data_IF_966190784012
#
_entry.id   IF_966190784012
#
_cell.length_a   1.000
_cell.length_b   1.000
_cell.length_c   1.000
_cell.angle_alpha   90.00
_cell.angle_beta   90.00
_cell.angle_gamma   90.00
#
_symmetry.space_group_name_H-M   'P 1'
#
loop_
_entity.id
_entity.type
_entity.pdbx_description
1 polymer ?
#
# COMPACT_ATOMS: atom_id res chain seq x y z
N UNK A 1 -25.65 12.21 51.78
CA UNK A 1 -27.15 12.29 51.36
C UNK A 1 -27.35 11.42 50.39
N UNK A 2 -27.63 9.99 50.57
CA UNK A 2 -28.96 9.31 51.36
C UNK A 2 -29.83 9.42 49.69
N UNK A 3 -30.35 8.59 48.99
CA UNK A 3 -31.20 7.37 49.03
C UNK A 3 -31.92 7.87 48.09
N UNK A 4 -32.86 7.07 47.17
CA UNK A 4 -33.22 5.72 47.76
C UNK A 4 -33.77 5.47 46.38
N UNK A 5 -33.96 4.25 46.15
CA UNK A 5 -34.88 3.14 45.22
C UNK A 5 -36.29 3.27 44.64
N UNK A 6 -36.67 2.93 44.24
CA UNK A 6 -38.13 2.35 43.74
C UNK A 6 -38.43 1.16 42.97
N UNK A 7 -38.41 0.02 43.68
CA UNK A 7 -38.99 -1.32 42.58
C UNK A 7 -40.96 -1.56 42.57
N UNK A 8 -41.07 -1.89 41.27
CA UNK A 8 -42.40 -2.28 41.35
C UNK A 8 -42.89 -3.87 40.17
N UNK A 9 -42.96 -4.28 40.21
CA UNK A 9 -43.65 -5.70 40.56
C UNK A 9 -44.57 -5.75 40.20
N UNK A 10 -45.11 -6.38 39.10
CA UNK A 10 -46.01 -7.03 38.46
C UNK A 10 -46.03 -8.02 37.77
N UNK A 11 -46.85 -9.57 38.46
CA UNK A 11 -46.80 -10.50 37.69
C UNK A 11 -48.17 -10.53 37.45
N UNK A 12 -48.35 -10.94 35.92
CA UNK A 12 -49.67 -12.08 36.21
C UNK A 12 -49.76 -13.59 35.48
N UNK A 13 -50.37 -14.26 35.71
CA UNK A 13 -50.53 -15.58 35.16
C UNK A 13 -50.94 -15.91 34.00
N UNK A 14 -51.04 -17.14 33.75
CA UNK A 14 -52.05 -18.57 33.45
C UNK A 14 -52.94 -17.73 32.08
N UNK A 15 -53.12 -18.86 30.90
CA UNK A 15 -53.77 -19.78 30.41
C UNK A 15 -53.53 -20.87 29.67
N UNK A 16 -53.60 -22.40 29.82
CA UNK A 16 -53.71 -23.00 29.45
C UNK A 16 -54.40 -23.15 28.06
N UNK A 17 -53.91 -23.74 27.29
CA UNK A 17 -54.87 -24.40 25.33
C UNK A 17 -54.30 -25.29 24.49
N UNK A 18 -54.19 -26.35 25.44
CA UNK A 18 -53.97 -27.64 24.29
C UNK A 18 -55.29 -27.90 23.11
N UNK A 19 -54.80 -27.69 22.22
CA UNK A 19 -55.33 -28.19 20.83
C UNK A 19 -54.24 -29.38 20.12
N UNK A 20 -54.42 -30.26 19.46
CA UNK A 20 -53.79 -30.93 19.16
C UNK A 20 -54.20 -30.98 17.61
N UNK A 21 -53.31 -31.03 16.92
CA UNK A 21 -53.74 -30.96 15.15
C UNK A 21 -52.04 -31.17 14.51
N UNK A 22 -52.29 -32.62 14.13
CA UNK A 22 -50.93 -33.28 13.31
C UNK A 22 -51.03 -32.46 12.17
N UNK A 23 -49.44 -31.85 11.49
CA UNK A 23 -49.66 -31.75 10.42
C UNK A 23 -47.82 -32.07 10.28
N UNK A 24 -47.99 -32.99 8.91
CA UNK A 24 -46.43 -33.70 8.64
C UNK A 24 -45.55 -32.18 8.23
N UNK A 25 -44.58 -32.91 8.79
CA UNK A 25 -43.64 -31.90 8.57
C UNK A 25 -42.97 -31.80 7.13
N UNK A 26 -42.82 -31.16 6.21
CA UNK A 26 -42.18 -31.25 4.88
C UNK A 26 -41.02 -30.74 5.42
N UNK A 27 -39.85 -31.14 5.47
CA UNK A 27 -38.41 -31.00 5.44
C UNK A 27 -38.08 -29.73 3.88
N UNK A 28 -38.52 -28.43 4.10
CA UNK A 28 -38.19 -27.41 3.44
C UNK A 28 -36.18 -27.46 3.46
N UNK A 29 -35.81 -27.82 2.59
CA UNK A 29 -33.94 -28.23 2.54
C UNK A 29 -33.42 -26.12 2.12
N UNK A 30 -33.45 -25.23 2.89
CA UNK A 30 -33.22 -24.43 2.68
C UNK A 30 -32.10 -23.91 2.20
N UNK A 31 -31.72 -24.35 1.08
CA UNK A 31 -29.94 -23.93 0.70
C UNK A 31 -29.95 -22.40 0.21
N UNK A 32 -29.10 -21.97 1.56
CA UNK A 32 -28.44 -20.73 1.76
C UNK A 32 -27.47 -20.92 0.34
N UNK A 33 -27.80 -20.78 -0.64
CA UNK A 33 -27.30 -20.20 -1.58
C UNK A 33 -26.06 -18.88 -1.02
N UNK A 34 -24.57 -18.81 -0.78
CA UNK A 34 -24.11 -18.06 -0.28
C UNK A 34 -23.28 -17.29 -1.98
N UNK A 35 -23.98 -16.16 -2.19
CA UNK A 35 -23.34 -15.28 -2.73
C UNK A 35 -22.00 -15.01 -2.34
N UNK A 36 -21.15 -15.15 -3.58
CA UNK A 36 -19.77 -15.66 -3.60
C UNK A 36 -19.83 -14.14 -4.05
N UNK A 37 -19.68 -13.27 -3.72
CA UNK A 37 -19.32 -11.17 -3.98
C UNK A 37 -18.15 -11.73 -4.38
N UNK A 38 -17.75 -12.07 -5.46
CA UNK A 38 -16.86 -11.69 -6.69
C UNK A 38 -16.61 -9.81 -6.50
N UNK A 39 -15.39 -9.98 -5.70
CA UNK A 39 -15.00 -8.54 -6.07
C UNK A 39 -14.96 -8.06 -7.41
N UNK A 40 -15.23 -7.05 -8.36
CA UNK A 40 -15.23 -6.57 -9.69
C UNK A 40 -13.60 -6.61 -10.05
N UNK A 41 -13.59 -7.70 -10.74
CA UNK A 41 -11.78 -8.03 -11.34
C UNK A 41 -11.62 -6.96 -12.02
N UNK A 42 -10.82 -5.68 -11.94
CA UNK A 42 -10.81 -4.78 -13.01
C UNK A 42 -10.57 -4.73 -13.70
N UNK A 43 -10.71 -4.55 -14.79
CA UNK A 43 -10.37 -4.98 -16.24
C UNK A 43 -9.12 -4.19 -16.55
N UNK A 44 -8.40 -4.97 -17.54
CA UNK A 44 -6.99 -4.71 -17.93
C UNK A 44 -7.53 -3.50 -19.15
N UNK A 45 -6.60 -2.33 -19.06
CA UNK A 45 -5.85 -1.59 -19.78
C UNK A 45 -5.55 -1.96 -21.16
N UNK A 46 -5.87 -1.55 -22.58
CA UNK A 46 -4.93 -1.71 -23.85
C UNK A 46 -4.91 -0.74 -24.44
N UNK A 47 -3.52 -0.56 -25.07
CA UNK A 47 -3.41 1.06 -25.82
C UNK A 47 -2.28 0.53 -26.80
N UNK A 48 -1.90 1.09 -28.21
CA UNK A 48 -1.09 0.75 -28.87
C UNK A 48 0.02 -0.84 -28.44
N UNK A 49 -0.51 -1.32 -27.80
CA UNK A 49 -0.30 -3.12 -28.29
C UNK A 49 0.67 -3.01 -26.64
N UNK A 50 0.52 -1.87 -25.74
CA UNK A 50 0.78 -2.09 -24.40
C UNK A 50 -0.51 -2.21 -23.27
N UNK A 51 -0.41 -3.13 -22.61
CA UNK A 51 -1.57 -3.89 -21.49
C UNK A 51 -1.09 -3.62 -20.33
N UNK A 52 -2.10 -2.69 -19.81
CA UNK A 52 -1.64 -2.54 -18.12
C UNK A 52 -2.93 -3.32 -17.51
N UNK A 53 -2.33 -3.87 -16.40
CA UNK A 53 -3.43 -4.85 -15.84
C UNK A 53 -2.88 -4.83 -14.14
N UNK A 54 -4.29 -4.42 -13.56
CA UNK A 54 -4.42 -4.25 -11.76
C UNK A 54 -3.95 -5.40 -11.44
N UNK A 55 -3.01 -5.43 -10.51
CA UNK A 55 -2.90 -6.39 -9.77
C UNK A 55 -2.86 -6.51 -8.49
N UNK A 56 -3.84 -7.38 -7.56
CA UNK A 56 -3.75 -7.07 -6.64
C UNK A 56 -3.95 -8.69 -5.51
N UNK A 57 -2.84 -9.71 -6.20
CA UNK A 57 -3.39 -11.26 -5.71
C UNK A 57 -2.28 -11.45 -4.36
N UNK A 58 -1.76 -10.31 -3.80
CA UNK A 58 -0.60 -9.82 -3.03
C UNK A 58 -1.11 -9.82 -2.04
N UNK A 59 -0.18 -11.05 -0.81
CA UNK A 59 -0.31 -10.60 0.83
C UNK A 59 -0.81 -9.37 0.94
N UNK A 60 -2.04 -9.28 1.87
CA UNK A 60 -2.29 -7.67 2.38
C UNK A 60 -1.30 -7.04 3.36
N UNK A 61 -0.63 -7.84 4.39
CA UNK A 61 -0.04 -7.44 5.53
C UNK A 61 -0.48 -6.49 6.84
N UNK A 62 -1.76 -6.27 6.72
CA UNK A 62 -2.22 -5.39 7.13
C UNK A 62 -1.72 -5.00 8.73
N UNK A 63 -1.31 -5.78 9.12
CA UNK A 63 -0.93 -5.41 10.78
C UNK A 63 0.64 -4.78 10.83
N UNK A 64 1.18 -4.79 9.40
CA UNK A 64 2.34 -4.00 9.21
C UNK A 64 2.70 -2.92 9.63
N UNK A 65 3.78 -2.44 10.33
CA UNK A 65 4.01 -1.18 10.65
C UNK A 65 4.98 -0.86 10.70
N UNK A 66 5.61 0.43 10.44
CA UNK A 66 6.78 1.16 10.00
C UNK A 66 6.75 2.74 10.93
N UNK A 67 7.81 2.58 11.33
CA UNK A 67 8.05 4.39 12.17
C UNK A 67 9.79 4.27 11.90
N UNK A 68 9.99 5.60 11.66
CA UNK A 68 10.82 5.92 11.04
C UNK A 68 11.45 6.35 12.80
N UNK A 69 12.56 6.41 13.21
CA UNK A 69 13.22 7.12 14.82
C UNK A 69 13.83 7.80 14.40
N UNK A 70 14.97 7.28 13.58
CA UNK A 70 15.67 8.64 12.79
C UNK A 70 16.07 8.89 11.43
N UNK A 71 16.08 10.16 10.90
CA UNK A 71 16.06 11.23 11.78
C UNK A 71 14.62 11.54 12.36
N UNK A 72 14.36 12.30 13.12
CA UNK A 72 13.55 12.73 13.66
C UNK A 72 12.79 13.71 12.50
N UNK A 73 11.24 14.04 12.75
CA UNK A 73 10.70 14.89 11.66
C UNK A 73 11.08 16.57 12.03
N UNK A 74 11.66 17.03 11.05
CA UNK A 74 12.10 18.41 11.31
C UNK A 74 13.34 18.62 11.38
N UNK A 75 14.15 17.64 11.61
CA UNK A 75 15.27 17.32 12.35
C UNK A 75 16.35 18.20 11.27
N UNK A 76 17.34 19.22 12.28
CA UNK A 76 18.69 19.19 11.13
C UNK A 76 19.49 18.20 11.49
N UNK A 77 20.31 17.26 10.53
CA UNK A 77 21.09 16.33 10.40
C UNK A 77 22.59 17.40 10.13
N UNK A 78 24.06 16.20 10.14
CA UNK A 78 24.82 17.11 9.50
C UNK A 78 25.27 16.81 8.16
N UNK A 79 26.14 17.24 7.17
CA UNK A 79 26.44 17.20 5.70
C UNK A 79 26.71 15.90 5.89
N UNK A 80 26.74 15.41 5.02
CA UNK A 80 26.96 13.99 3.77
C UNK A 80 26.18 12.89 4.67
N UNK A 81 26.46 11.62 5.04
CA UNK A 81 25.59 10.04 5.58
C UNK A 81 25.01 10.52 6.70
N UNK A 82 23.69 10.75 6.48
CA UNK A 82 22.78 10.50 7.14
C UNK A 82 22.08 9.49 7.47
N UNK A 83 22.36 8.97 9.16
CA UNK A 83 21.64 7.87 9.43
C UNK A 83 20.14 7.78 9.57
N UNK A 84 19.79 6.30 9.18
CA UNK A 84 17.99 6.06 9.25
C UNK A 84 18.29 4.59 10.00
N UNK A 85 16.98 5.10 11.17
CA UNK A 85 16.54 4.16 11.84
C UNK A 85 15.21 4.10 12.05
N UNK A 86 14.44 2.96 11.50
CA UNK A 86 13.10 1.91 11.77
C UNK A 86 12.70 1.35 12.89
N UNK A 87 11.81 1.40 13.62
CA UNK A 87 11.16 0.26 14.19
C UNK A 87 9.83 -0.48 13.04
N UNK A 88 10.09 -1.50 12.85
CA UNK A 88 9.02 -2.15 12.03
C UNK A 88 8.38 -3.59 13.09
N UNK A 89 7.20 -3.62 12.91
CA UNK A 89 6.68 -4.55 13.73
C UNK A 89 5.40 -5.55 12.43
N UNK A 90 5.29 -6.49 12.61
CA UNK A 90 4.54 -7.75 11.79
C UNK A 90 5.13 -7.91 10.37
N UNK A 91 6.41 -7.44 10.32
CA UNK A 91 6.99 -7.31 9.01
C UNK A 91 8.29 -8.02 9.36
N UNK A 92 8.61 -8.57 7.98
CA UNK A 92 10.08 -9.49 8.12
C UNK A 92 11.00 -8.55 6.74
N UNK A 93 11.87 -8.08 7.20
CA UNK A 93 12.90 -7.77 6.09
C UNK A 93 14.00 -9.32 5.90
N UNK A 94 13.81 -9.29 4.64
CA UNK A 94 15.55 -10.67 3.74
C UNK A 94 13.83 -11.80 3.62
N UNK A 95 12.67 -11.66 4.30
CA UNK A 95 11.48 -12.65 3.78
C UNK A 95 11.11 -12.52 2.52
N UNK A 96 11.57 -13.73 2.10
CA UNK A 96 10.60 -13.73 0.67
C UNK A 96 9.23 -13.83 0.65
N UNK A 97 8.22 -12.88 -0.12
CA UNK A 97 7.06 -12.44 0.08
C UNK A 97 6.17 -13.51 -0.98
N UNK A 98 5.29 -14.11 -0.15
CA UNK A 98 4.51 -15.44 -0.71
C UNK A 98 3.39 -14.36 -2.34
N UNK A 99 2.97 -15.49 -2.90
CA UNK A 99 1.65 -14.92 -3.56
C UNK A 99 2.30 -14.80 -5.03
N UNK A 100 3.11 -14.59 -5.61
CA UNK A 100 3.78 -14.39 -6.67
C UNK A 100 4.23 -16.01 -7.09
N UNK A 101 4.04 -16.46 -7.95
CA UNK A 101 4.62 -18.25 -9.04
C UNK A 101 4.88 -17.47 -9.93
N UNK A 102 5.92 -17.69 -10.37
CA UNK A 102 6.47 -17.50 -11.86
C UNK A 102 7.90 -16.39 -11.89
N UNK A 103 8.27 -16.44 -12.84
CA UNK A 103 9.58 -15.94 -13.29
C UNK A 103 9.29 -14.45 -14.40
N UNK A 104 8.02 -14.23 -14.22
CA UNK A 104 7.73 -13.17 -15.40
C UNK A 104 7.84 -11.56 -14.81
N UNK A 105 8.49 -11.48 -13.57
CA UNK A 105 8.83 -10.22 -12.97
C UNK A 105 9.63 -9.95 -12.06
N UNK A 106 10.63 -8.60 -12.20
CA UNK A 106 11.87 -7.99 -11.66
C UNK A 106 11.22 -8.92 -9.94
N UNK A 107 12.25 -9.53 -9.01
CA UNK A 107 12.47 -9.78 -7.71
C UNK A 107 13.36 -9.91 -7.45
N UNK A 108 13.33 -9.41 -6.20
CA UNK A 108 14.88 -8.92 -5.20
C UNK A 108 15.20 -10.29 -4.46
N UNK A 109 16.23 -10.87 -4.58
CA UNK A 109 16.41 -12.06 -4.49
C UNK A 109 17.11 -12.01 -2.95
N UNK A 110 17.02 -10.48 -2.17
CA UNK A 110 17.31 -10.60 -0.83
C UNK A 110 15.81 -10.37 -0.22
N UNK A 111 14.31 -10.55 -0.78
CA UNK A 111 13.92 -10.22 0.05
C UNK A 111 12.39 -9.08 -0.03
N UNK A 112 11.66 -9.22 0.97
CA UNK A 112 10.96 -7.79 1.46
C UNK A 112 12.08 -6.98 1.99
N UNK A 113 11.96 -5.99 1.90
CA UNK A 113 12.89 -4.36 2.26
C UNK A 113 11.62 -3.50 1.93
N UNK A 114 12.58 -2.13 2.69
CA UNK A 114 12.05 -0.86 2.35
C UNK A 114 12.68 -0.26 1.83
N UNK A 115 11.64 0.61 0.67
CA UNK A 115 11.99 1.80 -0.04
C UNK A 115 12.33 2.91 0.43
N UNK A 116 13.15 3.36 0.23
CA UNK A 116 13.71 5.48 0.95
C UNK A 116 13.85 6.07 -0.13
N UNK A 117 12.56 7.17 -0.49
CA UNK A 117 12.31 7.93 -1.54
C UNK A 117 13.28 9.25 -1.20
N UNK A 118 14.07 10.22 -1.80
CA UNK A 118 14.11 11.19 -0.98
C UNK A 118 13.99 12.25 -2.36
N UNK A 119 13.44 13.37 -1.86
CA UNK A 119 12.98 14.38 -2.87
C UNK A 119 12.08 13.74 -4.44
N UNK A 120 11.15 12.57 -4.43
CA UNK A 120 10.54 11.97 -5.37
C UNK A 120 11.96 11.30 -6.18
N UNK A 121 13.41 11.63 -6.02
CA UNK A 121 14.02 10.71 -6.93
C UNK A 121 13.76 9.24 -6.81
N UNK A 122 14.70 8.33 -7.39
CA UNK A 122 14.69 6.81 -7.65
C UNK A 122 15.26 6.33 -6.12
N UNK A 123 13.98 5.52 -5.89
CA UNK A 123 14.92 4.64 -4.27
C UNK A 123 15.42 4.25 -4.22
N UNK A 124 16.28 4.21 -3.25
CA UNK A 124 16.94 2.74 -2.63
C UNK A 124 16.27 1.67 -1.96
N UNK A 125 16.68 1.02 -1.48
CA UNK A 125 16.33 -0.40 -1.31
C UNK A 125 16.95 -0.70 -0.03
N UNK A 126 16.20 -1.25 1.25
CA UNK A 126 17.30 -1.09 2.57
C UNK A 126 16.80 -2.72 3.04
N UNK A 127 17.38 -3.71 3.27
CA UNK A 127 17.35 -4.70 3.68
C UNK A 127 17.89 -5.16 5.69
N UNK A 128 18.00 -3.75 6.14
CA UNK A 128 18.04 -3.49 7.50
C UNK A 128 17.43 -2.50 7.82
N UNK A 129 17.12 -2.73 9.05
CA UNK A 129 16.35 -1.85 9.56
C UNK A 129 17.22 0.03 9.87
N UNK A 130 18.25 -0.16 9.89
CA UNK A 130 19.58 0.78 9.86
C UNK A 130 20.57 0.92 8.87
N UNK A 131 20.54 1.97 8.33
CA UNK A 131 21.52 2.00 6.98
C UNK A 131 21.66 3.80 6.93
N UNK A 132 22.84 3.72 6.15
CA UNK A 132 23.36 5.56 5.83
C UNK A 132 23.11 5.67 4.69
N UNK A 133 22.64 6.99 4.22
CA UNK A 133 22.27 7.58 2.60
C UNK A 133 23.08 8.54 2.89
N UNK A 134 24.02 9.21 1.73
CA UNK A 134 24.21 10.49 1.45
C UNK A 134 23.21 11.52 0.71
N UNK A 135 23.41 12.12 1.36
CA UNK A 135 22.01 13.44 1.34
C UNK A 135 22.82 14.53 1.44
N UNK A 136 22.56 15.56 0.07
CA UNK A 136 23.35 17.00 -0.10
C UNK A 136 22.82 17.55 0.94
N UNK A 137 23.31 19.01 1.35
CA UNK A 137 22.66 19.69 1.77
C UNK A 137 21.25 20.50 1.60
N UNK A 138 20.58 20.74 2.48
CA UNK A 138 19.13 21.24 2.31
C UNK A 138 18.07 21.00 3.03
N UNK A 139 16.85 21.13 2.46
CA UNK A 139 15.81 20.45 3.21
C UNK A 139 15.32 19.59 2.22
N UNK A 140 14.91 18.53 2.54
CA UNK A 140 14.34 16.87 2.16
C UNK A 140 13.40 16.76 2.35
N UNK A 141 12.24 16.25 1.28
CA UNK A 141 11.18 15.15 1.76
C UNK A 141 11.59 13.58 1.63
N UNK A 142 11.46 13.33 2.52
CA UNK A 142 11.98 11.76 2.81
C UNK A 142 10.61 10.95 2.49
N UNK A 143 9.90 10.25 1.66
CA UNK A 143 9.18 9.02 1.87
C UNK A 143 9.86 7.52 2.35
N UNK A 144 9.51 6.78 3.01
CA UNK A 144 9.85 5.59 3.34
C UNK A 144 8.87 4.35 3.43
N UNK A 145 8.64 3.38 2.46
CA UNK A 145 7.82 2.37 2.70
C UNK A 145 8.16 0.96 3.00
N UNK A 146 7.39 0.12 3.44
CA UNK A 146 7.69 -1.33 2.97
C UNK A 146 7.28 -1.49 1.68
N UNK A 147 8.16 -3.42 1.37
CA UNK A 147 7.85 -3.22 0.14
C UNK A 147 8.15 -4.75 0.24
N UNK A 148 7.21 -5.45 -0.91
CA UNK A 148 7.58 -6.78 -1.19
C UNK A 148 8.57 -7.14 -1.60
N UNK A 149 8.84 -8.74 -1.85
CA UNK A 149 10.27 -9.15 -2.70
C UNK A 149 10.22 -8.67 -4.09
N UNK A 150 8.76 -8.57 -4.47
CA UNK A 150 8.98 -7.87 -6.20
C UNK A 150 8.43 -6.71 -6.23
N UNK A 151 8.91 -5.81 -5.22
CA UNK A 151 8.97 -4.24 -5.02
C UNK A 151 7.59 -3.64 -5.03
N UNK A 152 6.55 -4.86 -5.39
CA UNK A 152 5.24 -4.07 -4.80
C UNK A 152 5.00 -3.11 -3.19
N UNK A 153 4.84 -1.85 -3.07
CA UNK A 153 4.88 -1.06 -1.82
C UNK A 153 3.54 -1.98 -1.18
N UNK A 154 3.57 -1.58 0.10
CA UNK A 154 2.39 -1.90 1.31
C UNK A 154 1.41 -0.55 1.28
N UNK A 155 0.26 -0.69 0.75
CA UNK A 155 -0.44 0.54 0.65
C UNK A 155 -1.54 0.55 1.52
N UNK A 156 -1.12 0.72 2.79
CA UNK A 156 -1.99 1.37 4.02
C UNK A 156 -0.99 2.20 5.06
N UNK A 157 -2.07 2.61 5.96
CA UNK A 157 -0.79 3.75 6.38
C UNK A 157 0.14 3.71 7.82
N UNK A 158 -0.09 2.19 8.19
CA UNK A 158 0.65 1.70 9.04
C UNK A 158 2.45 1.21 8.44
N UNK A 159 2.37 1.36 6.76
CA UNK A 159 3.59 1.09 6.36
C UNK A 159 4.22 2.18 5.72
N UNK A 160 3.77 3.19 5.85
CA UNK A 160 5.07 4.51 5.79
C UNK A 160 4.95 5.44 6.73
N UNK A 161 6.53 6.10 6.27
CA UNK A 161 7.02 6.95 6.89
C UNK A 161 6.87 7.98 5.86
N UNK A 162 6.18 9.72 6.00
CA UNK A 162 6.45 11.04 5.32
C UNK A 162 6.86 11.71 6.13
N UNK A 163 8.26 12.85 5.97
CA UNK A 163 8.72 13.65 6.58
C UNK A 163 9.43 14.24 6.22
N UNK A 164 10.12 15.91 6.05
CA UNK A 164 10.93 16.53 6.00
C UNK A 164 12.10 16.67 7.06
N UNK A 165 13.16 16.79 6.40
CA UNK A 165 14.61 16.74 7.55
C UNK A 165 15.80 17.69 6.85
N UNK A 166 16.36 18.14 7.15
CA UNK A 166 17.17 19.41 6.56
C UNK A 166 18.95 18.74 7.00
N UNK A 167 19.49 18.68 6.41
CA UNK A 167 20.62 17.77 6.28
C UNK A 167 22.06 19.38 6.02
N UNK A 168 23.20 19.43 6.45
CA UNK A 168 24.17 20.45 6.82
C UNK A 168 23.12 21.51 7.97
N UNK A 169 23.89 22.82 7.98
CA UNK A 169 23.94 24.11 8.17
C UNK A 169 23.80 25.37 7.82
N UNK A 170 23.36 25.02 5.98
CA UNK A 170 23.25 26.01 5.14
C UNK A 170 21.88 26.67 5.54
N UNK A 171 21.35 27.58 4.92
CA UNK A 171 20.46 28.50 5.16
C UNK A 171 19.67 27.55 4.06
N UNK A 172 18.35 27.40 5.34
CA UNK A 172 17.07 25.58 4.72
C UNK A 172 16.55 26.77 3.80
N UNK A 173 16.60 26.91 1.97
CA UNK A 173 15.26 27.79 1.65
C UNK A 173 14.36 26.97 2.25
N UNK A 174 13.17 27.39 2.37
CA UNK A 174 12.06 26.51 2.77
C UNK A 174 11.33 25.79 1.97
N UNK A 175 11.39 24.20 1.64
CA UNK A 175 10.85 23.05 0.77
C UNK A 175 9.82 23.83 0.86
N UNK A 176 8.46 24.33 -0.17
CA UNK A 176 7.05 24.90 0.05
C UNK A 176 6.39 23.46 0.08
N UNK A 177 6.74 22.78 0.96
CA UNK A 177 6.60 20.90 1.09
C UNK A 177 5.02 20.75 2.32
N UNK A 178 4.16 21.20 2.04
CA UNK A 178 2.92 21.12 2.47
C UNK A 178 2.96 20.00 3.01
N UNK A 179 3.17 18.79 3.79
CA UNK A 179 3.14 17.49 3.66
C UNK A 179 1.67 16.79 4.34
N UNK A 180 0.91 17.89 4.32
CA UNK A 180 -1.04 17.58 4.69
C UNK A 180 -1.15 17.56 3.16
N UNK A 181 -1.04 18.49 1.94
CA UNK A 181 -1.70 17.95 0.68
C UNK A 181 -1.21 16.55 0.34
N UNK A 182 -1.93 16.54 -1.02
CA UNK A 182 -1.43 15.54 -1.88
C UNK A 182 -0.66 15.56 -2.51
N UNK A 183 0.09 13.94 -2.26
CA UNK A 183 1.49 13.97 -2.89
C UNK A 183 1.08 12.08 -3.72
N UNK A 184 2.07 12.02 -4.65
CA UNK A 184 2.35 11.09 -5.44
C UNK A 184 3.99 11.04 -5.48
N UNK A 185 4.81 9.53 -5.07
CA UNK A 185 5.90 9.38 -5.25
C UNK A 185 5.87 8.14 -6.56
N UNK A 186 6.98 8.34 -7.69
CA UNK A 186 7.30 7.03 -8.42
C UNK A 186 7.96 6.50 -7.74
N UNK A 187 7.58 5.36 -7.75
CA UNK A 187 8.19 3.67 -7.41
C UNK A 187 8.87 3.05 -8.56
N UNK A 188 8.00 2.67 -9.34
CA UNK A 188 8.54 1.43 -10.12
C UNK A 188 7.61 1.97 -11.51
N UNK A 189 8.63 1.47 -12.84
CA UNK A 189 9.48 0.90 -13.05
C UNK A 189 10.75 1.28 -12.85
N UNK A 190 11.71 0.86 -12.57
CA UNK A 190 12.99 1.18 -12.01
C UNK A 190 14.36 0.70 -13.01
N UNK A 191 15.42 1.43 -13.60
CA UNK A 191 16.69 0.90 -14.27
C UNK A 191 16.06 0.14 -15.91
N UNK A 192 17.20 -1.00 -15.78
CA UNK A 192 16.90 -2.00 -16.74
C UNK A 192 16.66 -3.45 -16.29
N UNK A 193 15.10 -3.48 -17.09
CA UNK A 193 14.74 -5.01 -17.36
C UNK A 193 15.60 -5.87 -18.28
N UNK A 194 16.00 -6.87 -18.08
CA UNK A 194 16.15 -7.69 -18.84
C UNK A 194 15.57 -9.47 -18.87
N UNK A 195 15.90 -10.32 -19.70
CA UNK A 195 15.41 -11.80 -19.91
C UNK A 195 14.00 -11.61 -19.90
N UNK A 196 13.28 -12.90 -19.02
CA UNK A 196 12.22 -12.88 -17.96
C UNK A 196 11.40 -11.95 -17.34
N UNK A 197 11.89 -10.75 -16.69
CA UNK A 197 11.97 -9.26 -16.17
C UNK A 197 11.37 -8.79 -16.88
N UNK A 198 11.36 -8.72 -18.79
CA UNK A 198 10.99 -8.05 -19.45
C UNK A 198 9.08 -8.20 -19.83
N UNK A 199 9.03 -9.56 -19.58
CA UNK A 199 7.93 -9.97 -19.76
C UNK A 199 6.27 -9.41 -19.11
N UNK A 200 6.88 -8.74 -17.95
CA UNK A 200 5.55 -8.43 -17.18
C UNK A 200 6.38 -7.46 -16.10
N UNK A 201 6.21 -5.82 -16.43
CA UNK A 201 6.91 -5.17 -15.60
C UNK A 201 6.33 -4.04 -15.06
N UNK A 202 6.47 -4.28 -13.31
CA UNK A 202 5.38 -3.38 -12.65
C UNK A 202 5.43 -1.73 -12.81
N UNK A 203 4.28 -1.60 -12.42
CA UNK A 203 3.73 0.14 -12.72
C UNK A 203 3.86 0.09 -11.19
N UNK A 204 4.35 0.94 -10.31
CA UNK A 204 3.85 0.97 -8.84
C UNK A 204 4.52 2.42 -8.36
N UNK A 205 3.55 3.26 -7.79
CA UNK A 205 3.68 4.48 -7.04
C UNK A 205 3.16 4.66 -6.01
N UNK A 206 3.36 5.50 -4.93
CA UNK A 206 2.97 5.19 -3.86
C UNK A 206 1.81 7.26 -3.73
N UNK A 207 1.28 7.18 -2.63
CA UNK A 207 0.37 8.21 -2.41
C UNK A 207 0.16 8.84 -0.91
N UNK A 208 -0.12 9.40 -0.81
CA UNK A 208 -0.04 10.28 0.67
C UNK A 208 -1.23 11.38 0.69
N UNK A 209 -2.37 11.35 1.61
CA UNK A 209 -3.23 12.05 1.64
C UNK A 209 -4.56 12.43 0.68
N UNK A 210 -4.30 11.16 -0.30
CA UNK A 210 -5.17 11.06 -1.21
C UNK A 210 -5.61 9.62 -1.65
N UNK A 211 -7.02 9.87 -1.92
CA UNK A 211 -7.79 8.74 -3.01
C UNK A 211 -7.61 8.74 -4.16
N UNK A 212 -7.59 7.84 -5.34
CA UNK A 212 -8.11 7.51 -6.48
C UNK A 212 -9.39 7.06 -6.38
N UNK A 213 -10.18 7.57 -7.85
CA UNK A 213 -12.11 6.94 -7.86
C UNK A 213 -12.17 7.76 -9.20
N UNK A 214 -13.22 6.93 -10.10
CA UNK A 214 -13.63 7.14 -11.32
C UNK A 214 -14.27 8.71 -11.52
N UNK A 215 -14.88 9.53 -10.38
CA UNK A 215 -15.18 10.05 -10.11
C UNK A 215 -14.20 11.32 -9.33
N UNK A 216 -13.58 10.99 -8.59
CA UNK A 216 -12.45 11.96 -7.79
C UNK A 216 -10.73 11.89 -9.16
N UNK A 217 -10.14 12.31 -7.76
CA UNK A 217 -8.49 12.15 -8.41
C UNK A 217 -8.25 11.20 -9.38
N UNK A 218 -7.28 11.13 -9.90
CA UNK A 218 -6.93 10.08 -11.05
C UNK A 218 -5.79 10.49 -11.46
N UNK A 219 -4.77 9.09 -11.98
CA UNK A 219 -3.12 9.36 -12.05
C UNK A 219 -3.39 8.84 -13.25
N UNK A 220 -2.73 9.88 -14.52
CA UNK A 220 -2.73 9.95 -15.56
C UNK A 220 -0.54 8.83 -15.57
N UNK A 221 -0.98 7.98 -16.46
CA UNK A 221 0.42 7.08 -17.10
C UNK A 221 0.17 7.33 -18.18
N UNK A 222 1.48 7.93 -18.74
CA UNK A 222 1.82 7.82 -19.97
C UNK A 222 2.79 7.11 -20.32
N UNK A 223 2.62 5.97 -21.17
CA UNK A 223 3.60 5.11 -21.26
C UNK A 223 3.84 5.02 -23.00
N UNK A 224 5.27 5.49 -23.41
CA UNK A 224 5.36 5.05 -24.48
C UNK A 224 4.00 6.45 -25.96
N UNK A 225 4.09 7.31 -25.14
CA UNK A 225 3.09 7.94 -25.51
C UNK A 225 1.29 8.03 -25.53
N UNK A 226 1.32 6.64 -24.94
CA UNK A 226 -0.01 5.86 -24.49
C UNK A 226 -0.88 6.75 -23.05
N UNK A 227 -1.69 6.77 -23.14
CA UNK A 227 -2.04 7.64 -22.09
C UNK A 227 -3.08 6.75 -20.99
N UNK A 228 -3.01 6.56 -20.01
CA UNK A 228 -4.00 5.15 -19.11
C UNK A 228 -4.28 6.51 -18.07
N UNK A 229 -5.81 5.99 -17.52
CA UNK A 229 -6.49 6.63 -16.50
C UNK A 229 -6.58 5.93 -15.24
N UNK A 230 -5.45 5.98 -14.05
CA UNK A 230 -5.23 5.14 -13.27
C UNK A 230 -6.56 5.48 -12.32
N UNK A 231 -7.69 5.51 -11.89
CA UNK A 231 -9.16 5.27 -10.77
C UNK A 231 -8.63 4.75 -10.12
N UNK A 232 -7.55 3.56 -9.85
CA UNK A 232 -7.44 3.29 -8.25
C UNK A 232 -6.08 3.27 -7.87
N UNK A 233 -6.23 2.64 -6.27
CA UNK A 233 -4.28 3.17 -5.96
C UNK A 233 -4.05 1.22 -5.76
N UNK A 234 -3.54 0.78 -7.18
CA UNK A 234 -3.26 -0.61 -6.96
C UNK A 234 -1.73 -0.41 -7.76
N UNK A 235 -1.20 -1.64 -7.69
CA UNK A 235 0.17 -2.12 -8.77
C UNK A 235 -1.09 -2.61 -10.23
N UNK A 236 0.28 -1.98 -10.73
CA UNK A 236 -0.43 -2.71 -12.17
C UNK A 236 1.03 -3.80 -13.19
N UNK A 237 0.89 -4.46 -13.81
CA UNK A 237 1.78 -5.01 -14.79
C UNK A 237 1.59 -4.71 -15.43
N UNK A 238 2.67 -4.44 -16.73
CA UNK A 238 3.03 -3.50 -17.94
C UNK A 238 3.17 -4.74 -18.85
N UNK A 239 2.71 -5.28 -20.27
CA UNK A 239 3.00 -6.35 -20.94
C UNK A 239 2.89 -5.43 -22.57
N UNK A 240 3.81 -5.89 -23.46
CA UNK A 240 3.59 -4.98 -24.69
C UNK A 240 4.86 -4.61 -24.82
N UNK A 241 5.70 -3.82 -24.08
CA UNK A 241 6.32 -2.84 -24.26
C UNK A 241 7.64 -3.34 -25.32
N UNK A 242 7.84 -2.57 -25.86
CA UNK A 242 8.94 -2.79 -27.05
C UNK A 242 10.42 -2.94 -26.32
N UNK A 243 11.70 -3.50 -26.73
CA UNK A 243 12.64 -3.71 -26.23
C UNK A 243 13.27 -2.16 -26.23
N UNK A 244 14.26 -1.76 -25.59
CA UNK A 244 14.74 -0.71 -25.78
C UNK A 244 14.39 0.40 -24.14
N UNK A 245 14.10 1.78 -24.50
CA UNK A 245 14.02 3.22 -23.41
C UNK A 245 12.41 2.85 -24.16
N UNK A 246 11.58 3.06 -22.71
CA UNK A 246 10.38 2.67 -22.43
C UNK A 246 10.09 4.52 -21.68
#
# INVERSE_FOLDING_TARGET
MKASAFLLGGSLLLALGACDTTRQQTEGTSQSTAETVTSPTMAAMEKNGIRLTPFDDSPKYPEAQMRLKTPPSGATVPSGAVAFDYDLTNFVLTKMSSGMTGNEMAVSEKGQHIHNIVDNQPYTAHYTTEFTKNIADGQHVVLSFLSRSYHESLKHRGAYDLRVINVGSAPVQPLNADLSAAHMFYSRPKDTYSGNDTKKVMLDFYLVNTTLSPEGNKVRATINGSEFMLTEWLPYTMEGLPMGQN
#
